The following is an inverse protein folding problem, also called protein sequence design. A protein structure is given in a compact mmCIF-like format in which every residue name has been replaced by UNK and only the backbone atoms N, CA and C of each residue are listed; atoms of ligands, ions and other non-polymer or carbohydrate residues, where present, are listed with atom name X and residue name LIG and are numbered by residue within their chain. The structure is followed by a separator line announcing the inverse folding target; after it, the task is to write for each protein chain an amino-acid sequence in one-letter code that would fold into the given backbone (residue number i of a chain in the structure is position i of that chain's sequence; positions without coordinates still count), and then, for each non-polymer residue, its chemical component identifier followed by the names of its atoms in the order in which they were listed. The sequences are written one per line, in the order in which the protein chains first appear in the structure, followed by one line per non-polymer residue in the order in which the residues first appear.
data_IF_048657371654
#
_entry.id   IF_048657371654
#
_cell.length_a   1.000
_cell.length_b   1.000
_cell.length_c   1.000
_cell.angle_alpha   90.00
_cell.angle_beta   90.00
_cell.angle_gamma   90.00
#
_symmetry.space_group_name_H-M   'P 1'
#
loop_
_entity.id
_entity.type
_entity.pdbx_description
1 polymer ?
#
# COMPACT_ATOMS: atom_id res chain seq x y z
N UNK A 1 -7.32 -16.10 -7.23
CA UNK A 1 -5.73 -16.43 -7.33
C UNK A 1 -5.12 -15.93 -6.71
N UNK A 2 -4.50 -16.19 -4.98
CA UNK A 2 -3.75 -15.57 -4.34
C UNK A 2 -2.54 -14.86 -5.22
N UNK A 3 -1.74 -13.96 -5.54
CA UNK A 3 -1.01 -13.52 -6.35
C UNK A 3 0.29 -13.42 -4.96
N UNK A 4 1.30 -14.38 -5.22
CA UNK A 4 2.88 -14.71 -4.61
C UNK A 4 3.06 -13.35 -4.87
N UNK A 5 3.38 -12.65 -3.32
CA UNK A 5 4.57 -11.41 -4.04
C UNK A 5 5.60 -11.47 -4.81
N UNK A 6 5.75 -10.39 -5.95
CA UNK A 6 6.77 -10.46 -6.51
C UNK A 6 8.06 -10.42 -5.92
N UNK A 7 9.20 -11.35 -6.47
CA UNK A 7 11.02 -10.96 -6.01
C UNK A 7 11.14 -9.27 -6.53
N UNK A 8 11.58 -8.90 -5.60
CA UNK A 8 12.24 -6.97 -5.48
C UNK A 8 13.90 -7.51 -5.30
N UNK A 9 14.53 -6.89 -5.54
CA UNK A 9 16.12 -6.83 -5.65
C UNK A 9 16.73 -5.30 -5.14
N UNK A 10 16.38 -5.45 -3.69
CA UNK A 10 16.47 -4.40 -2.07
C UNK A 10 17.69 -4.29 -2.29
N UNK A 11 18.21 -3.44 -1.46
CA UNK A 11 19.65 -2.81 -0.68
C UNK A 11 19.30 -3.10 0.65
N UNK A 12 20.41 -3.73 1.35
CA UNK A 12 20.42 -4.06 2.48
C UNK A 12 21.01 -2.53 3.18
N UNK A 13 21.50 -3.05 4.63
CA UNK A 13 21.58 -1.72 5.99
C UNK A 13 22.89 -1.27 5.13
N UNK A 14 24.21 -1.91 4.29
CA UNK A 14 25.00 -1.94 4.17
C UNK A 14 25.05 -1.22 2.48
N UNK A 15 23.82 -1.00 1.62
CA UNK A 15 23.79 -0.39 0.26
C UNK A 15 24.02 -1.99 -0.79
N UNK A 16 24.00 -3.28 -0.20
CA UNK A 16 24.39 -4.43 -1.16
C UNK A 16 22.96 -4.93 -1.48
N UNK A 17 22.80 -5.22 -2.69
CA UNK A 17 21.85 -5.53 -3.28
C UNK A 17 21.20 -7.50 -2.61
N UNK A 18 19.97 -7.08 -2.38
CA UNK A 18 19.56 -8.42 -2.02
C UNK A 18 17.92 -9.13 -2.64
N UNK A 19 17.78 -10.18 -2.79
CA UNK A 19 16.58 -10.77 -3.31
C UNK A 19 15.25 -10.72 -1.97
N UNK A 20 14.75 -9.78 -2.61
CA UNK A 20 13.17 -10.69 -0.87
C UNK A 20 11.84 -10.35 -2.02
N UNK A 21 10.80 -10.64 -1.13
CA UNK A 21 9.45 -10.10 -1.95
C UNK A 21 9.22 -8.90 -1.57
N UNK A 22 8.47 -8.02 -2.80
CA UNK A 22 7.85 -6.95 -2.26
C UNK A 22 6.99 -6.51 -1.42
N UNK A 23 7.13 -5.62 -0.90
CA UNK A 23 6.18 -4.66 0.25
C UNK A 23 5.70 -4.36 0.13
N UNK A 24 5.95 -3.17 -0.89
CA UNK A 24 5.26 -1.74 -1.17
C UNK A 24 4.63 -1.96 -2.90
N UNK A 25 3.86 -1.31 -2.83
CA UNK A 25 3.52 -0.79 -4.70
C UNK A 25 4.30 -0.30 -5.10
N UNK A 26 5.37 0.60 -4.79
CA UNK A 26 6.73 0.46 -5.53
C UNK A 26 7.65 -0.24 -6.11
N UNK A 27 7.13 -1.58 -5.59
CA UNK A 27 8.46 -2.61 -5.74
C UNK A 27 7.71 -3.69 -6.74
N UNK A 28 6.21 -3.32 -6.75
CA UNK A 28 5.56 -4.09 -7.94
C UNK A 28 5.80 -3.65 -9.48
N UNK A 29 5.82 -4.64 -10.48
CA UNK A 29 5.76 -4.23 -11.60
C UNK A 29 5.17 -3.52 -12.11
N UNK A 30 5.74 -2.56 -12.99
CA UNK A 30 5.08 -1.10 -13.49
C UNK A 30 3.65 -1.25 -13.92
N UNK A 31 3.15 -2.24 -14.99
CA UNK A 31 2.28 -2.54 -15.26
C UNK A 31 1.18 -3.31 -14.28
N UNK A 32 1.19 -3.23 -12.87
CA UNK A 32 0.94 -4.15 -12.02
C UNK A 32 0.20 -3.61 -10.93
N UNK A 33 1.00 -1.97 -10.68
CA UNK A 33 0.94 -0.79 -9.67
C UNK A 33 -0.55 -0.46 -9.91
N UNK A 34 -0.95 0.13 -10.73
CA UNK A 34 -2.59 0.61 -10.89
C UNK A 34 -3.14 -0.40 -10.58
N UNK A 35 -3.55 -1.53 -10.28
CA UNK A 35 -4.25 -2.55 -10.23
C UNK A 35 -4.45 -2.52 -8.39
N UNK A 36 -2.99 -2.59 -8.70
CA UNK A 36 -2.29 -2.72 -6.39
C UNK A 36 -2.81 -1.47 -5.72
N UNK A 37 -3.27 -0.37 -6.53
CA UNK A 37 -3.71 0.76 -5.80
C UNK A 37 -4.89 1.09 -5.82
N UNK A 38 -6.02 0.69 -6.94
CA UNK A 38 -6.94 0.63 -6.70
C UNK A 38 -7.81 -0.51 -5.85
N UNK A 39 -7.00 -1.89 -6.13
CA UNK A 39 -7.33 -2.68 -4.46
C UNK A 39 -6.95 -2.33 -3.57
N UNK A 40 -6.08 -1.46 -2.81
CA UNK A 40 -6.01 -0.71 -1.99
C UNK A 40 -7.15 0.27 -1.53
N UNK A 41 -7.65 0.97 -2.50
CA UNK A 41 -8.54 1.62 -1.71
C UNK A 41 -9.39 1.44 -0.65
N UNK A 42 -10.32 0.15 -1.43
CA UNK A 42 -11.90 -0.18 -0.26
C UNK A 42 -11.20 -0.75 0.87
N UNK A 43 -9.50 -1.32 0.99
CA UNK A 43 -9.37 -2.03 2.69
C UNK A 43 -9.15 -0.69 3.08
N UNK A 44 -8.25 0.40 2.67
CA UNK A 44 -7.61 1.50 3.23
C UNK A 44 -9.21 2.61 3.65
N UNK A 45 -10.05 2.38 2.79
CA UNK A 45 -11.16 3.15 3.04
C UNK A 45 -12.38 2.09 4.26
N UNK A 46 -12.39 1.13 4.26
CA UNK A 46 -12.72 0.45 5.23
C UNK A 46 -11.54 0.56 7.06
N UNK A 47 -10.23 0.67 6.80
CA UNK A 47 -9.52 0.76 7.98
C UNK A 47 -9.92 2.17 8.40
N UNK A 48 -9.72 3.12 7.42
CA UNK A 48 -9.70 4.69 7.98
C UNK A 48 -10.97 5.22 8.30
N UNK A 49 -12.49 3.80 7.86
CA UNK A 49 -13.83 4.73 8.28
C UNK A 49 -14.63 6.02 7.29
N UNK A 50 -13.78 6.04 6.10
CA UNK A 50 -14.02 6.90 5.34
C UNK A 50 -14.63 6.26 3.64
N UNK A 51 -15.37 6.85 3.14
CA UNK A 51 -15.58 6.86 1.60
C UNK A 51 -14.27 7.51 0.75
N UNK A 52 -13.23 6.80 -0.14
CA UNK A 52 -12.41 7.65 -1.00
C UNK A 52 -13.13 8.25 -2.13
N UNK A 53 -13.52 9.44 -2.35
CA UNK A 53 -13.86 10.57 -3.21
C UNK A 53 -12.84 10.15 -4.97
N UNK A 54 -12.05 9.75 -4.75
CA UNK A 54 -10.95 9.50 -5.85
C UNK A 54 -9.93 8.62 -5.88
N UNK A 55 -9.69 7.80 -6.71
CA UNK A 55 -8.74 6.99 -6.51
C UNK A 55 -7.28 7.60 -5.81
N UNK A 56 -6.84 6.39 -5.34
CA UNK A 56 -5.15 6.74 -5.04
C UNK A 56 -4.15 6.31 -6.42
N UNK A 57 -3.09 7.51 -6.02
CA UNK A 57 -2.18 8.16 -7.00
C UNK A 57 -1.15 7.63 -6.55
N UNK A 58 -0.19 6.88 -7.37
CA UNK A 58 1.12 6.56 -6.89
C UNK A 58 1.93 7.57 -6.31
N UNK A 59 2.37 8.80 -6.50
CA UNK A 59 2.73 9.80 -6.21
C UNK A 59 2.01 10.98 -5.06
N UNK A 60 0.87 10.32 -5.04
CA UNK A 60 0.23 11.35 -4.03
C UNK A 60 0.08 10.50 -2.25
N UNK A 61 0.50 11.53 -1.53
CA UNK A 61 -0.34 10.73 -0.13
C UNK A 61 -1.76 9.79 -0.08
N UNK A 62 -2.17 9.59 0.18
CA UNK A 62 -3.55 8.36 0.77
C UNK A 62 -4.39 9.71 1.05
N UNK A 63 -4.26 10.19 2.07
CA UNK A 63 -5.53 11.14 2.57
C UNK A 63 -5.98 12.34 1.02
N UNK A 64 -5.20 12.27 -0.03
CA UNK A 64 -5.89 12.94 -1.12
C UNK A 64 -7.02 11.98 -1.68
N UNK A 65 -6.74 10.79 -1.99
CA UNK A 65 -8.44 10.13 -2.25
C UNK A 65 -9.20 10.11 -1.02
N UNK A 66 -9.65 10.46 -0.25
CA UNK A 66 -10.33 10.95 0.83
C UNK A 66 -11.18 12.20 1.27
N UNK A 67 -10.60 13.38 0.19
CA UNK A 67 -10.97 14.66 0.08
C UNK A 67 -10.18 15.45 1.34
N UNK A 68 -9.06 14.81 2.24
CA UNK A 68 -8.79 15.13 3.31
C UNK A 68 -7.56 16.81 3.00
N UNK A 69 -7.54 17.56 3.78
CA UNK A 69 -6.28 18.13 3.63
C UNK A 69 -5.25 17.45 4.49
N UNK A 70 -3.93 18.12 4.25
CA UNK A 70 -2.89 17.36 5.40
C UNK A 70 -2.87 17.51 6.93
N UNK A 71 -4.12 18.82 7.29
CA UNK A 71 -4.09 19.41 8.60
C UNK A 71 -4.87 18.06 9.21
N UNK A 72 -6.10 17.81 8.75
CA UNK A 72 -6.66 16.95 8.86
C UNK A 72 -6.12 15.33 8.85
N UNK A 73 -5.57 15.24 8.01
CA UNK A 73 -4.90 13.77 7.92
C UNK A 73 -4.05 13.92 8.94
N UNK A 74 -3.20 14.38 9.33
CA UNK A 74 -2.10 14.53 10.69
C UNK A 74 -3.08 14.24 11.99
N UNK A 75 -4.24 14.67 12.19
CA UNK A 75 -4.87 14.60 13.29
C UNK A 75 -5.81 13.32 13.22
N UNK A 76 -5.64 12.81 12.49
CA UNK A 76 -6.74 11.10 12.61
C UNK A 76 -6.09 10.25 13.26
N UNK A 77 -6.83 9.49 13.55
CA UNK A 77 -6.32 8.01 14.32
C UNK A 77 -5.18 7.29 13.33
N UNK A 78 -5.63 7.07 11.89
CA UNK A 78 -5.11 6.17 11.03
C UNK A 78 -3.72 7.36 10.47
N UNK A 79 -3.20 8.59 10.91
CA UNK A 79 -2.29 9.54 10.37
C UNK A 79 -1.21 8.86 9.42
N UNK A 80 -0.41 8.13 10.03
CA UNK A 80 0.88 7.12 9.24
C UNK A 80 0.13 6.72 7.84
N UNK A 81 -1.14 5.98 8.05
CA UNK A 81 -1.69 5.19 6.85
C UNK A 81 -1.94 6.43 6.07
N UNK A 82 -2.68 7.61 5.76
CA UNK A 82 -3.27 8.33 5.64
C UNK A 82 -1.89 9.64 4.92
N UNK A 83 -0.80 9.39 5.69
CA UNK A 83 0.38 10.56 4.46
C UNK A 83 1.00 9.30 4.04
N UNK A 84 1.11 8.31 3.72
CA UNK A 84 1.68 6.90 3.50
C UNK A 84 0.97 7.52 1.75
N UNK A 85 2.17 7.76 1.08
CA UNK A 85 2.05 7.80 -0.93
C UNK A 85 2.21 6.54 -0.90
N UNK A 86 1.20 6.75 -2.45
CA UNK A 86 0.72 5.85 -2.84
C UNK A 86 1.94 4.23 -3.24
N UNK A 87 3.06 5.11 -3.48
CA UNK A 87 4.49 3.88 -3.92
C UNK A 87 4.69 3.55 -3.09
N UNK A 88 4.60 3.77 -1.41
CA UNK A 88 5.24 3.28 -0.56
C UNK A 88 3.80 2.82 0.15
N UNK A 89 2.71 2.50 0.04
CA UNK A 89 1.75 1.89 0.68
C UNK A 89 2.07 0.21 0.41
N UNK A 90 2.08 -0.18 1.58
CA UNK A 90 2.14 -1.60 2.07
C UNK A 90 1.05 -2.58 1.30
N UNK A 91 2.00 -3.54 0.62
CA UNK A 91 1.04 -4.81 -0.06
C UNK A 91 -0.11 -5.49 0.59
N UNK A 92 0.23 -5.17 2.10
CA UNK A 92 -0.66 -5.73 3.09
C UNK A 92 -1.93 -5.07 2.96
N UNK A 93 -2.29 -3.77 2.81
CA UNK A 93 -4.00 -3.49 2.35
C UNK A 93 -4.26 -3.70 1.05
N UNK A 94 -3.44 -4.65 0.15
CA UNK A 94 -3.99 -5.00 -0.98
C UNK A 94 -4.63 -6.49 -1.12
N UNK A 95 -5.82 -6.83 -1.19
CA UNK A 95 -6.20 -8.63 -0.87
C UNK A 95 -5.21 -9.54 -1.80
N UNK A 96 -5.16 -9.14 -3.16
CA UNK A 96 -4.29 -9.97 -3.59
C UNK A 96 -3.12 -10.11 -3.31
N UNK A 97 -2.25 -9.35 -2.28
CA UNK A 97 -1.36 -10.03 -1.93
C UNK A 97 -1.20 -10.42 0.09
N UNK A 98 -2.25 -10.07 0.36
CA UNK A 98 -2.66 -10.85 1.86
C UNK A 98 -2.17 -12.11 1.68
N UNK A 99 -1.21 -12.84 2.33
CA UNK A 99 -0.80 -14.08 2.30
C UNK A 99 -1.98 -14.39 4.02
N UNK A 100 -2.95 -15.15 4.07
CA UNK A 100 -4.14 -15.84 5.12
C UNK A 100 -2.30 -16.93 5.66
N UNK A 101 -2.11 -15.67 6.85
CA UNK A 101 -1.41 -16.97 7.82
C UNK A 101 -2.53 -17.64 8.42
N UNK A 102 -2.97 -17.99 7.76
CA UNK A 102 -4.14 -19.56 8.31
C UNK A 102 -3.30 -20.60 8.00
N UNK A 103 -1.95 -21.14 9.05
CA UNK A 103 -1.69 -22.42 9.67
C UNK A 103 -0.61 -21.92 10.36
N UNK A 104 -0.37 -22.01 11.47
CA UNK A 104 0.14 -22.98 12.58
C UNK A 104 -0.39 -24.03 13.07
N UNK A 105 0.28 -24.80 13.16
CA UNK A 105 0.10 -26.38 13.81
C UNK A 105 0.79 -26.02 14.99
#
# INVERSE_FOLDING_TARGET
MLNTRPEYEALDSQGYPYMRQARVVGELPSKDCRTALDEAVGMISREVGLTAVRPLSFGLAAFHAFGMNHREACRHAHSRLLLTQGVDLPLDYIPAYNSDCSNKP
#
